data_IF_092406739114
#
_entry.id   IF_092406739114
#
_cell.length_a   1.000
_cell.length_b   1.000
_cell.length_c   1.000
_cell.angle_alpha   90.00
_cell.angle_beta   90.00
_cell.angle_gamma   90.00
#
_symmetry.space_group_name_H-M   'P 1'
#
loop_
_entity.id
_entity.type
_entity.pdbx_description
1 polymer ?
#
# COMPACT_ATOMS: atom_id res chain seq x y z
N UNK A 1 14.67 27.01 -41.74
CA UNK A 1 13.65 27.50 -41.34
C UNK A 1 14.11 27.10 -39.50
N UNK A 2 14.11 25.99 -39.09
CA UNK A 2 14.93 25.62 -37.84
C UNK A 2 15.85 25.92 -37.46
N UNK A 3 17.20 25.82 -38.64
CA UNK A 3 18.65 25.85 -37.99
C UNK A 3 18.29 27.84 -37.50
N UNK A 4 17.46 28.73 -38.31
CA UNK A 4 18.03 30.00 -37.65
C UNK A 4 17.30 30.11 -36.31
N UNK A 5 16.48 29.45 -36.21
CA UNK A 5 16.15 29.67 -34.37
C UNK A 5 17.23 28.70 -33.47
N UNK A 6 17.43 28.30 -34.36
CA UNK A 6 19.01 27.24 -33.03
C UNK A 6 20.45 28.31 -33.13
N UNK A 7 20.42 29.43 -33.55
CA UNK A 7 21.96 30.46 -34.12
C UNK A 7 21.43 31.54 -33.44
N UNK A 8 19.82 31.69 -33.20
CA UNK A 8 19.85 32.84 -32.30
C UNK A 8 19.27 32.48 -30.71
N UNK A 9 19.10 31.14 -30.43
CA UNK A 9 19.20 31.13 -29.14
C UNK A 9 20.53 31.08 -28.29
N UNK A 10 21.64 30.28 -29.20
CA UNK A 10 22.78 30.18 -29.03
C UNK A 10 24.04 31.70 -28.73
N UNK A 11 23.31 32.81 -29.68
CA UNK A 11 23.82 34.13 -29.50
C UNK A 11 23.08 34.61 -28.09
N UNK A 12 21.91 34.67 -27.18
CA UNK A 12 21.43 35.24 -26.29
C UNK A 12 22.13 34.19 -24.87
N UNK A 13 22.88 33.03 -25.23
CA UNK A 13 23.60 32.52 -24.07
C UNK A 13 24.59 32.99 -24.08
N UNK A 14 25.12 33.65 -24.68
CA UNK A 14 26.71 34.41 -24.48
C UNK A 14 26.97 35.58 -23.72
N UNK A 15 26.10 36.47 -24.11
CA UNK A 15 25.95 37.93 -23.33
C UNK A 15 25.40 38.14 -21.53
N UNK A 16 25.49 36.53 -20.93
CA UNK A 16 24.97 36.91 -19.52
C UNK A 16 26.12 36.88 -18.52
N UNK A 17 27.44 36.46 -19.48
CA UNK A 17 28.90 36.51 -18.76
C UNK A 17 29.74 37.30 -18.43
N UNK A 18 29.82 38.40 -18.06
CA UNK A 18 31.14 39.66 -17.89
C UNK A 18 30.52 40.30 -16.59
N UNK A 19 31.34 40.49 -15.67
CA UNK A 19 31.54 41.45 -14.40
C UNK A 19 30.96 41.40 -13.01
N UNK A 20 31.43 41.68 -12.18
CA UNK A 20 32.61 42.40 -11.73
C UNK A 20 32.81 42.31 -10.23
N UNK A 21 33.81 41.59 -9.70
CA UNK A 21 34.49 41.83 -7.50
C UNK A 21 33.94 42.74 -6.87
N UNK A 22 33.86 42.88 -5.54
CA UNK A 22 34.40 43.29 -4.49
C UNK A 22 33.89 44.52 -3.93
N UNK A 23 33.07 45.10 -3.29
CA UNK A 23 33.39 45.68 -1.76
C UNK A 23 32.36 45.21 -0.42
N UNK A 24 33.11 45.49 0.80
CA UNK A 24 32.44 45.47 1.81
C UNK A 24 31.69 45.72 2.60
N UNK A 25 30.37 45.17 3.31
CA UNK A 25 30.07 45.95 4.49
C UNK A 25 29.28 45.60 5.02
N UNK A 26 28.55 44.91 5.96
CA UNK A 26 27.27 45.06 7.13
C UNK A 26 26.12 45.07 6.39
N UNK A 27 25.81 43.42 7.10
CA UNK A 27 24.27 43.17 8.10
C UNK A 27 23.00 43.56 7.41
N UNK A 28 22.17 42.15 7.18
CA UNK A 28 20.87 41.32 7.33
C UNK A 28 20.04 41.68 6.77
N UNK A 29 19.10 40.31 6.45
CA UNK A 29 17.73 40.13 6.13
C UNK A 29 17.81 39.60 4.96
N UNK A 30 18.05 38.66 4.62
CA UNK A 30 17.61 38.48 2.85
C UNK A 30 17.34 36.45 3.63
N UNK A 31 15.71 36.68 3.00
CA UNK A 31 14.91 35.48 3.53
C UNK A 31 15.66 34.51 2.61
N UNK A 32 15.61 32.69 3.27
CA UNK A 32 16.25 31.71 2.47
C UNK A 32 14.97 31.12 2.26
N UNK A 33 14.54 31.51 0.95
CA UNK A 33 13.99 30.27 0.15
C UNK A 33 14.52 28.85 0.12
N UNK A 34 13.94 28.23 0.99
CA UNK A 34 14.46 26.80 0.78
C UNK A 34 13.72 26.11 -0.35
N UNK A 35 15.30 26.38 -1.22
CA UNK A 35 14.79 25.26 -2.70
C UNK A 35 15.10 23.66 -1.80
N UNK A 36 13.40 23.13 -1.74
CA UNK A 36 13.69 21.77 -0.99
C UNK A 36 13.76 21.10 -2.32
N UNK A 37 14.58 20.84 -3.02
CA UNK A 37 15.75 20.12 -4.03
C UNK A 37 15.22 18.35 -3.64
N UNK A 38 13.42 18.13 -4.45
CA UNK A 38 13.05 16.68 -4.14
C UNK A 38 14.07 15.75 -4.23
N UNK A 39 14.40 14.96 -3.27
CA UNK A 39 15.26 13.60 -3.13
C UNK A 39 14.39 13.03 -3.57
N UNK A 40 14.91 12.69 -5.50
CA UNK A 40 13.87 11.55 -6.37
C UNK A 40 15.14 10.00 -6.13
N UNK A 41 15.76 9.86 -5.68
CA UNK A 41 16.70 8.61 -5.12
C UNK A 41 15.82 8.12 -3.95
N UNK A 42 15.55 8.82 -2.65
CA UNK A 42 14.38 8.51 -1.69
C UNK A 42 12.86 8.03 -2.37
N UNK A 43 12.74 9.19 -3.80
CA UNK A 43 11.31 8.77 -3.81
C UNK A 43 11.24 7.75 -4.55
N UNK A 44 12.29 6.97 -5.66
CA UNK A 44 12.69 5.99 -6.08
C UNK A 44 13.01 5.00 -5.11
N UNK A 45 13.55 4.76 -4.15
CA UNK A 45 13.26 3.72 -3.31
C UNK A 45 11.94 3.76 -2.61
N UNK A 46 11.51 4.43 -2.31
CA UNK A 46 10.01 4.69 -1.57
C UNK A 46 9.03 3.56 -2.34
N UNK A 47 8.83 4.03 -3.66
CA UNK A 47 8.09 3.50 -5.07
C UNK A 47 8.29 2.29 -5.00
N UNK A 48 9.67 1.78 -5.47
CA UNK A 48 9.91 0.28 -5.25
C UNK A 48 9.49 -0.26 -4.11
N UNK A 49 9.64 0.24 -2.86
CA UNK A 49 8.95 -0.52 -1.81
C UNK A 49 7.62 -0.54 -1.95
N UNK A 50 6.69 -0.07 -2.31
CA UNK A 50 5.29 -0.22 -3.20
C UNK A 50 5.22 -1.59 -3.67
N UNK A 51 4.93 -3.02 -3.24
CA UNK A 51 4.47 -3.93 -4.37
C UNK A 51 3.48 -3.71 -5.24
N UNK A 52 3.54 -4.38 -6.43
CA UNK A 52 2.72 -4.76 -6.89
C UNK A 52 1.27 -4.74 -6.55
N UNK A 53 0.02 -4.37 -6.94
CA UNK A 53 -1.24 -4.73 -6.66
C UNK A 53 -2.07 -5.20 -7.95
N UNK A 54 -2.84 -6.58 -7.34
CA UNK A 54 -3.42 -7.44 -8.28
C UNK A 54 -5.40 -7.29 -8.11
N UNK A 55 -5.58 -6.82 -6.76
CA UNK A 55 -6.72 -7.12 -6.46
C UNK A 55 -7.17 -8.08 -5.15
N UNK A 56 -6.33 -8.64 -4.65
CA UNK A 56 -6.42 -9.33 -3.34
C UNK A 56 -6.89 -8.67 -1.93
N UNK A 57 -8.29 -8.97 -1.42
CA UNK A 57 -8.64 -8.05 -0.21
C UNK A 57 -7.59 -7.79 0.76
N UNK A 58 -6.81 -9.46 0.67
CA UNK A 58 -5.60 -9.54 1.70
C UNK A 58 -4.64 -8.47 1.81
N UNK A 59 -4.43 -8.06 0.35
CA UNK A 59 -2.81 -7.18 0.59
C UNK A 59 -3.38 -5.66 0.28
N UNK A 60 -5.08 -4.98 0.12
CA UNK A 60 -5.38 -4.21 -0.40
C UNK A 60 -5.08 -2.93 0.51
N UNK A 61 -4.90 -3.25 2.07
CA UNK A 61 -4.87 -2.35 3.40
C UNK A 61 -3.37 -2.20 2.93
N UNK A 62 -2.15 -2.62 2.94
CA UNK A 62 -1.22 -2.51 2.89
C UNK A 62 -1.15 -1.83 1.55
N UNK A 63 -1.46 -2.07 0.70
CA UNK A 63 -0.88 -1.28 -0.73
C UNK A 63 -1.49 0.07 -0.37
N UNK A 64 -2.82 0.52 0.23
CA UNK A 64 -3.22 1.88 0.32
C UNK A 64 -2.32 2.65 1.22
N UNK A 65 -2.07 2.18 2.97
CA UNK A 65 -0.97 2.47 3.36
C UNK A 65 0.23 3.04 2.63
N UNK A 66 0.98 1.99 2.11
CA UNK A 66 2.13 2.43 1.21
C UNK A 66 2.02 3.58 0.55
N UNK A 67 0.68 3.34 -0.24
CA UNK A 67 0.40 4.62 -1.71
C UNK A 67 0.54 6.03 -0.92
N UNK A 68 -0.66 6.14 0.38
CA UNK A 68 -0.56 7.08 1.47
C UNK A 68 0.28 7.58 2.06
N UNK A 69 1.56 6.92 2.67
CA UNK A 69 2.90 7.31 3.13
C UNK A 69 3.64 7.50 2.03
N UNK A 70 3.56 7.36 0.57
CA UNK A 70 4.34 8.11 -0.29
C UNK A 70 4.12 9.38 -0.65
N UNK A 71 2.73 9.73 -0.71
CA UNK A 71 1.91 11.22 -1.16
C UNK A 71 2.10 12.00 0.18
N UNK A 72 1.76 11.41 1.87
CA UNK A 72 1.88 12.29 2.74
C UNK A 72 3.52 12.96 2.40
N UNK A 73 4.85 12.20 1.99
CA UNK A 73 5.69 12.61 1.84
C UNK A 73 6.36 13.30 1.12
N UNK A 74 5.30 13.70 0.17
CA UNK A 74 5.73 15.03 -0.89
C UNK A 74 4.69 15.94 -0.63
N UNK A 75 3.44 15.73 -0.26
CA UNK A 75 2.31 16.67 -0.44
C UNK A 75 2.68 17.58 -0.45
N UNK A 76 3.41 18.02 1.12
CA UNK A 76 3.78 19.53 1.10
C UNK A 76 4.38 20.81 0.18
N UNK A 77 5.05 19.60 -0.81
CA UNK A 77 5.87 20.89 -1.82
C UNK A 77 4.75 21.53 -2.70
N UNK A 78 3.27 21.49 -2.69
CA UNK A 78 1.90 21.67 -3.45
C UNK A 78 2.64 21.46 -4.86
N UNK A 79 2.97 20.67 -5.88
CA UNK A 79 3.44 20.88 -6.61
C UNK A 79 2.82 20.22 -7.72
N UNK A 80 1.81 20.58 -8.53
CA UNK A 80 0.88 19.73 -8.94
C UNK A 80 1.53 19.17 -10.75
N UNK A 81 2.86 18.96 -10.91
CA UNK A 81 3.05 18.26 -11.91
C UNK A 81 3.66 17.38 -11.15
N UNK A 82 4.52 16.90 -10.09
CA UNK A 82 4.63 16.19 -8.81
C UNK A 82 3.93 15.02 -8.86
N UNK A 83 2.53 15.76 -8.11
CA UNK A 83 1.26 14.96 -8.02
C UNK A 83 0.92 14.02 -8.95
N UNK A 84 0.51 14.89 -9.98
CA UNK A 84 0.21 13.95 -11.01
C UNK A 84 1.32 13.22 -11.61
N UNK A 85 2.41 13.30 -11.29
CA UNK A 85 3.08 11.88 -11.09
C UNK A 85 3.35 10.98 -10.43
N UNK A 86 3.24 11.27 -9.24
CA UNK A 86 3.01 9.84 -8.13
C UNK A 86 1.96 9.28 -8.37
N UNK A 87 0.53 10.26 -8.92
CA UNK A 87 -0.81 9.11 -9.23
C UNK A 87 -0.25 8.61 -10.36
N UNK A 88 0.35 9.16 -11.65
CA UNK A 88 0.43 7.83 -12.28
C UNK A 88 1.87 6.64 -11.99
N UNK A 89 2.55 6.86 -11.37
CA UNK A 89 3.18 5.87 -10.75
C UNK A 89 2.47 4.94 -9.98
N UNK A 90 1.87 5.35 -8.74
CA UNK A 90 0.47 4.36 -8.12
C UNK A 90 -0.19 3.48 -8.86
N UNK A 91 -0.54 4.27 -10.45
CA UNK A 91 -1.35 3.56 -11.39
C UNK A 91 -0.92 2.57 -12.04
N UNK A 92 0.60 2.49 -12.00
CA UNK A 92 1.49 2.06 -12.74
C UNK A 92 1.54 0.50 -11.97
N UNK A 93 1.46 0.87 -10.95
CA UNK A 93 1.79 -0.88 -9.85
C UNK A 93 0.25 -1.14 -9.44
N UNK A 94 -0.42 -1.17 -10.39
CA UNK A 94 -1.93 -1.61 -10.39
C UNK A 94 -1.51 -2.83 -11.58
N UNK A 95 -1.81 -4.23 -11.25
CA UNK A 95 -1.81 -5.15 -12.14
C UNK A 95 -2.89 -6.29 -12.30
N UNK A 96 -3.07 -7.28 -13.01
CA UNK A 96 -4.17 -8.18 -12.93
C UNK A 96 -5.61 -7.48 -12.83
N UNK A 97 -6.48 -8.06 -11.80
CA UNK A 97 -7.88 -8.10 -11.51
C UNK A 97 -8.21 -6.25 -11.27
N UNK A 98 -7.30 -5.47 -10.22
CA UNK A 98 -7.03 -4.03 -10.01
C UNK A 98 -6.83 -2.90 -11.12
N UNK A 99 -5.91 -3.67 -12.25
CA UNK A 99 -5.78 -2.72 -13.12
C UNK A 99 -7.13 -2.87 -14.11
N UNK A 100 -7.59 -3.66 -14.40
CA UNK A 100 -9.06 -3.83 -15.36
C UNK A 100 -9.74 -3.41 -14.66
N UNK A 101 -10.13 -3.63 -13.25
CA UNK A 101 -11.64 -2.61 -12.96
C UNK A 101 -11.41 -1.84 -12.26
N UNK A 102 -10.57 -1.03 -12.09
CA UNK A 102 -9.84 0.01 -11.58
C UNK A 102 -9.17 0.65 -12.41
N UNK A 103 -7.66 0.45 -12.59
CA UNK A 103 -6.63 1.12 -13.29
C UNK A 103 -6.88 1.26 -14.46
N UNK A 104 -7.96 1.00 -15.46
CA UNK A 104 -8.25 1.67 -16.65
C UNK A 104 -9.48 2.84 -17.00
N UNK A 105 -9.69 2.48 -15.69
CA UNK A 105 -10.87 4.42 -15.50
C UNK A 105 -10.33 5.45 -15.60
N UNK A 106 -10.69 6.16 -16.95
CA UNK A 106 -10.60 7.36 -16.93
C UNK A 106 -11.12 8.56 -16.33
N UNK A 107 -11.97 8.57 -15.43
CA UNK A 107 -13.01 9.09 -14.39
C UNK A 107 -12.03 9.55 -13.02
N UNK A 108 -11.43 8.92 -12.99
CA UNK A 108 -10.32 8.23 -11.64
C UNK A 108 -9.37 9.55 -11.56
N UNK A 109 -9.33 10.51 -11.57
CA UNK A 109 -8.08 11.31 -11.94
C UNK A 109 -7.73 12.24 -10.68
N UNK A 110 -7.83 11.37 -9.15
CA UNK A 110 -7.04 11.68 -7.80
C UNK A 110 -6.94 10.64 -7.17
N UNK A 111 -5.88 10.30 -6.78
CA UNK A 111 -5.52 9.51 -5.72
C UNK A 111 -6.96 9.13 -4.73
N UNK A 112 -7.53 9.95 -4.61
CA UNK A 112 -8.61 9.58 -3.53
C UNK A 112 -9.40 9.15 -3.99
N UNK A 113 -10.06 9.11 -5.31
CA UNK A 113 -11.19 8.72 -6.08
C UNK A 113 -10.85 7.44 -6.60
N UNK A 114 -9.39 7.12 -6.80
CA UNK A 114 -8.34 5.97 -7.12
C UNK A 114 -8.83 4.53 -5.52
N UNK A 115 -8.33 5.59 -4.56
CA UNK A 115 -8.34 4.84 -3.14
C UNK A 115 -9.83 4.18 -3.29
N UNK A 116 -10.98 4.96 -3.16
CA UNK A 116 -12.30 4.67 -2.90
C UNK A 116 -12.37 3.92 -3.94
N UNK A 117 -12.65 4.03 -5.70
CA UNK A 117 -12.83 2.81 -6.60
C UNK A 117 -11.87 1.17 -5.96
N UNK A 118 -10.40 1.53 -5.73
CA UNK A 118 -10.19 0.26 -4.65
C UNK A 118 -11.19 -0.54 -3.69
N UNK A 119 -11.23 0.23 -2.86
CA UNK A 119 -12.12 -0.10 -1.34
C UNK A 119 -13.15 -0.85 -1.88
N UNK A 120 -14.15 0.25 -3.01
CA UNK A 120 -15.90 -0.48 -3.25
C UNK A 120 -15.56 -1.61 -4.31
N UNK A 121 -14.47 -2.29 -4.84
CA UNK A 121 -14.06 -3.22 -5.18
C UNK A 121 -13.45 -4.12 -4.86
N UNK A 122 -12.50 -4.22 -3.98
CA UNK A 122 -11.50 -5.24 -3.58
C UNK A 122 -11.62 -5.06 -1.92
N UNK A 123 -12.65 -4.29 -0.79
CA UNK A 123 -12.18 -4.56 -0.02
C UNK A 123 -13.55 -5.69 0.64
N UNK A 124 -13.02 -6.58 1.33
CA UNK A 124 -13.83 -7.33 2.01
C UNK A 124 -15.28 -6.83 2.75
N UNK A 125 -16.25 -7.26 2.40
CA UNK A 125 -17.47 -6.47 3.01
C UNK A 125 -17.87 -7.13 3.52
N UNK A 126 -17.63 -8.58 4.52
CA UNK A 126 -18.28 -9.58 5.28
C UNK A 126 -18.19 -8.43 6.54
N UNK A 127 -19.14 -9.12 7.34
CA UNK A 127 -18.77 -8.58 8.90
C UNK A 127 -18.00 -9.71 9.23
N UNK A 128 -17.35 -9.14 11.10
CA UNK A 128 -16.64 -9.92 11.27
C UNK A 128 -17.32 -11.20 11.54
N UNK A 129 -18.35 -11.23 12.19
CA UNK A 129 -19.35 -12.67 13.00
C UNK A 129 -19.42 -13.48 11.42
N UNK A 130 -20.00 -13.08 10.26
CA UNK A 130 -19.60 -13.78 8.65
C UNK A 130 -18.28 -14.84 8.69
N UNK A 131 -17.16 -14.02 9.02
CA UNK A 131 -15.86 -14.10 8.76
C UNK A 131 -15.26 -15.69 10.47
N UNK A 132 -16.14 -14.93 11.32
CA UNK A 132 -16.08 -16.13 12.41
C UNK A 132 -16.78 -17.53 12.05
N UNK A 133 -17.41 -17.22 11.57
CA UNK A 133 -18.51 -18.15 11.27
C UNK A 133 -17.76 -19.20 10.19
N UNK A 134 -17.18 -18.66 8.77
CA UNK A 134 -16.36 -19.61 8.07
C UNK A 134 -15.18 -19.96 8.53
N UNK A 135 -14.54 -19.45 9.81
CA UNK A 135 -13.26 -19.56 9.85
C UNK A 135 -13.79 -20.77 10.94
N UNK A 136 -14.86 -21.05 12.17
CA UNK A 136 -14.74 -21.88 13.01
C UNK A 136 -15.58 -22.99 12.48
N UNK A 137 -16.27 -22.86 11.41
CA UNK A 137 -17.15 -24.08 10.54
C UNK A 137 -16.47 -25.50 9.31
N UNK A 138 -15.15 -23.97 8.79
CA UNK A 138 -14.17 -24.93 7.73
C UNK A 138 -13.62 -26.47 8.20
N UNK A 139 -14.13 -27.71 7.52
CA UNK A 139 -13.62 -28.60 7.35
C UNK A 139 -12.71 -29.15 6.08
N UNK A 140 -12.19 -29.89 6.17
CA UNK A 140 -11.13 -30.67 5.25
C UNK A 140 -12.31 -31.00 4.31
N UNK A 141 -12.15 -30.67 3.05
CA UNK A 141 -12.77 -31.75 2.10
C UNK A 141 -12.55 -32.86 1.65
N UNK A 142 -13.29 -33.80 1.01
CA UNK A 142 -12.88 -35.15 0.78
C UNK A 142 -11.83 -35.14 -0.26
N UNK A 143 -10.80 -36.30 0.68
CA UNK A 143 -9.49 -35.82 0.26
C UNK A 143 -8.40 -34.84 -0.26
N UNK A 144 -8.67 -33.90 0.34
CA UNK A 144 -7.97 -32.57 0.51
C UNK A 144 -6.67 -33.24 1.28
N UNK A 145 -5.29 -32.53 0.86
CA UNK A 145 -4.37 -33.08 1.58
C UNK A 145 -4.11 -31.75 3.05
N UNK A 146 -3.83 -32.16 4.18
CA UNK A 146 -3.96 -31.36 5.23
C UNK A 146 -2.94 -29.98 5.18
N UNK A 147 -2.29 -30.11 4.46
CA UNK A 147 -1.24 -28.60 4.25
C UNK A 147 -2.48 -28.19 3.44
N UNK A 148 -2.87 -28.15 2.39
CA UNK A 148 -4.32 -27.61 1.33
C UNK A 148 -5.37 -26.72 2.56
N UNK A 149 -5.70 -27.78 3.49
CA UNK A 149 -6.62 -27.32 4.47
C UNK A 149 -5.94 -26.11 5.65
N UNK A 150 -4.61 -26.34 6.01
CA UNK A 150 -4.17 -25.84 6.84
C UNK A 150 -4.19 -24.21 5.85
N UNK A 151 -3.57 -24.35 4.67
CA UNK A 151 -3.29 -22.79 3.85
C UNK A 151 -4.74 -22.40 3.79
N UNK A 152 -5.71 -22.86 3.67
CA UNK A 152 -7.14 -22.53 3.28
C UNK A 152 -7.35 -21.83 4.47
N UNK A 153 -7.70 -22.43 5.72
CA UNK A 153 -7.57 -21.99 7.34
C UNK A 153 -6.78 -20.89 7.27
N UNK A 154 -5.62 -20.61 7.00
CA UNK A 154 -4.58 -19.71 7.33
C UNK A 154 -5.10 -17.97 6.43
N UNK A 155 -6.13 -18.44 5.19
CA UNK A 155 -6.56 -17.04 4.46
C UNK A 155 -7.88 -16.91 5.15
N UNK A 156 -8.51 -17.57 5.79
CA UNK A 156 -9.87 -17.15 6.54
C UNK A 156 -9.49 -16.57 7.76
N UNK A 157 -8.18 -17.06 8.37
CA UNK A 157 -7.77 -16.32 9.68
C UNK A 157 -7.25 -14.61 9.42
N UNK A 158 -6.72 -15.04 7.72
CA UNK A 158 -6.28 -13.26 7.73
C UNK A 158 -7.33 -12.53 7.32
N UNK A 159 -8.49 -12.65 7.22
CA UNK A 159 -9.71 -11.61 6.70
C UNK A 159 -10.07 -11.39 7.71
N UNK A 160 -9.92 -12.38 8.93
CA UNK A 160 -10.79 -12.22 10.37
C UNK A 160 -9.60 -11.19 11.08
N UNK A 161 -8.32 -10.94 10.77
CA UNK A 161 -7.43 -10.38 11.58
C UNK A 161 -7.34 -9.24 10.58
N UNK A 162 -7.61 -9.34 9.51
CA UNK A 162 -7.14 -7.70 8.45
C UNK A 162 -9.11 -7.02 9.09
N UNK A 163 -9.85 -7.67 9.16
CA UNK A 163 -11.20 -6.83 9.59
C UNK A 163 -11.19 -5.80 11.06
N UNK A 164 -10.25 -7.00 11.98
CA UNK A 164 -10.05 -6.59 13.26
C UNK A 164 -9.30 -5.09 13.19
N UNK A 165 -8.21 -5.33 12.21
CA UNK A 165 -7.31 -4.29 11.99
C UNK A 165 -7.86 -3.34 11.51
N UNK A 166 -8.32 -2.86 10.72
CA UNK A 166 -9.19 -1.64 9.68
C UNK A 166 -10.23 -1.27 11.15
N UNK A 167 -10.50 -1.99 11.83
CA UNK A 167 -11.57 -1.32 12.29
C UNK A 167 -10.92 -0.05 13.60
N UNK A 168 -11.52 1.02 13.32
CA UNK A 168 -11.30 2.17 14.12
C UNK A 168 -11.57 2.80 15.58
N UNK A 169 -12.58 1.25 16.47
CA UNK A 169 -13.28 1.09 17.44
C UNK A 169 -12.32 0.81 18.56
N UNK A 170 -11.53 -0.23 17.94
CA UNK A 170 -10.55 -0.92 18.81
C UNK A 170 -9.60 -0.39 19.04
N UNK A 171 -8.69 -0.12 20.49
CA UNK A 171 -7.14 0.14 20.88
C UNK A 171 -6.78 -0.91 20.39
N UNK A 172 -5.25 -0.55 20.29
CA UNK A 172 -4.05 -1.62 20.05
C UNK A 172 -3.88 -2.19 20.78
N UNK A 173 -4.79 -2.81 21.68
CA UNK A 173 -4.29 -3.79 23.28
C UNK A 173 -5.81 -4.90 22.31
N UNK A 174 -6.17 -4.05 22.45
CA UNK A 174 -7.93 -5.32 21.99
C UNK A 174 -7.49 -5.75 20.51
N UNK A 175 -7.33 -5.15 20.02
CA UNK A 175 -6.95 -5.58 18.63
C UNK A 175 -6.23 -6.55 18.89
N UNK A 176 -5.10 -6.45 19.63
CA UNK A 176 -4.04 -8.10 19.59
C UNK A 176 -4.44 -8.83 20.82
N UNK A 177 -5.56 -8.74 21.35
CA UNK A 177 -6.42 -10.11 22.19
C UNK A 177 -7.08 -10.44 21.31
N UNK A 178 -7.94 -9.34 20.46
CA UNK A 178 -8.73 -10.60 19.70
C UNK A 178 -7.93 -11.14 18.13
N UNK A 179 -7.01 -11.08 17.93
CA UNK A 179 -5.84 -11.57 17.11
C UNK A 179 -5.60 -13.08 17.78
N UNK A 180 -5.09 -13.14 19.31
CA UNK A 180 -4.56 -13.95 19.50
C UNK A 180 -5.72 -15.04 20.24
N UNK A 181 -6.75 -14.57 20.27
CA UNK A 181 -8.08 -15.50 20.46
C UNK A 181 -8.07 -16.14 18.71
N UNK A 182 -8.38 -15.15 18.10
CA UNK A 182 -9.16 -15.85 16.76
C UNK A 182 -7.60 -16.75 15.89
N UNK A 183 -6.68 -16.98 16.33
CA UNK A 183 -5.11 -17.66 16.21
C UNK A 183 -6.01 -19.14 17.27
N UNK A 184 -5.92 -19.20 18.79
CA UNK A 184 -6.18 -20.32 19.61
C UNK A 184 -7.48 -21.00 18.55
N UNK A 185 -8.86 -20.04 17.66
CA UNK A 185 -9.82 -20.54 17.51
C UNK A 185 -9.53 -21.17 16.01
N UNK A 186 -8.34 -20.69 14.94
CA UNK A 186 -8.02 -21.38 14.22
C UNK A 186 -8.06 -22.39 14.15
N UNK A 187 -6.57 -22.63 15.31
CA UNK A 187 -5.75 -23.89 15.82
C UNK A 187 -6.72 -24.94 16.09
N UNK A 188 -7.77 -24.67 16.70
CA UNK A 188 -8.59 -24.99 17.37
C UNK A 188 -9.19 -26.52 15.72
N UNK A 189 -9.61 -25.41 15.55
CA UNK A 189 -10.65 -25.92 14.12
C UNK A 189 -10.05 -26.41 12.97
N UNK A 190 -8.71 -26.57 13.32
CA UNK A 190 -7.34 -27.30 12.77
C UNK A 190 -7.67 -28.57 13.11
N UNK A 191 -7.09 -28.70 14.54
CA UNK A 191 -6.95 -29.98 15.38
C UNK A 191 -8.32 -30.79 15.03
N UNK A 192 -9.72 -30.17 15.13
CA UNK A 192 -10.74 -30.19 15.22
C UNK A 192 -10.63 -31.24 13.46
N UNK A 193 -10.57 -30.62 12.66
CA UNK A 193 -10.45 -30.88 11.15
C UNK A 193 -9.56 -32.35 11.23
N UNK A 194 -8.54 -32.42 11.91
CA UNK A 194 -7.72 -33.69 11.51
C UNK A 194 -7.82 -35.02 11.76
N UNK A 195 -8.06 -35.59 11.24
CA UNK A 195 -8.39 -36.96 11.16
C UNK A 195 -7.81 -38.17 12.57
N UNK A 196 -7.82 -39.19 13.02
CA UNK A 196 -7.52 -40.50 13.37
C UNK A 196 -6.30 -39.90 14.47
N UNK A 197 -5.06 -40.59 14.14
CA UNK A 197 -3.75 -41.07 15.34
C UNK A 197 -3.20 -39.44 14.95
N UNK A 198 -3.48 -38.99 14.23
CA UNK A 198 -2.65 -37.40 14.41
C UNK A 198 -3.23 -35.84 14.94
N UNK A 199 -4.82 -36.45 15.30
CA UNK A 199 -5.47 -35.52 16.03
C UNK A 199 -5.08 -35.89 17.20
N UNK A 200 -5.46 -37.31 17.74
CA UNK A 200 -4.66 -37.50 18.94
C UNK A 200 -3.24 -37.38 19.25
N UNK A 201 -2.23 -37.19 18.48
CA UNK A 201 -0.77 -37.12 19.13
C UNK A 201 -0.91 -35.52 18.68
N UNK A 202 -1.79 -34.56 18.28
CA UNK A 202 -1.64 -33.22 18.46
C UNK A 202 -2.12 -32.67 19.67
N UNK A 203 -3.44 -33.73 20.31
CA UNK A 203 -3.73 -33.14 21.64
C UNK A 203 -2.60 -33.25 23.13
N UNK A 204 -1.87 -34.23 22.58
CA UNK A 204 -0.68 -34.69 23.59
C UNK A 204 0.12 -33.89 23.74
N UNK A 205 0.65 -33.12 22.47
CA UNK A 205 1.91 -32.15 22.33
C UNK A 205 1.14 -31.05 22.85
N UNK A 206 1.59 -30.34 23.95
CA UNK A 206 0.51 -29.12 24.38
C UNK A 206 0.72 -28.09 22.81
N UNK A 207 -0.34 -27.70 22.34
CA UNK A 207 -0.26 -26.64 21.04
C UNK A 207 0.20 -25.49 22.02
#
# INVERSE_FOLDING_TARGET
KIDELVEKLNTVLTLSETSTNDTAGTSSKMQTASNDKINWSFFKSKLESIKSYDGDANTLTKFIDGCESLISAYSSLNDNELDKHIFQCIRGKLEGKAEILVGNRSELCTWYDLKNALMRCFADRRDLDCLIQELTRVRPNRGEHLLDFGTRLQLLRSSVVQRISNDGSLTTAEKLCHINYHDKTALNTFIAGCSGTLKNNMYLKKP
#
